data_IF_143236482168
#
_entry.id   IF_143236482168
#
_cell.length_a   1.000
_cell.length_b   1.000
_cell.length_c   1.000
_cell.angle_alpha   90.00
_cell.angle_beta   90.00
_cell.angle_gamma   90.00
#
_symmetry.space_group_name_H-M   'P 1'
#
loop_
_entity.id
_entity.type
_entity.pdbx_description
1 polymer ?
#
# COMPACT_ATOMS: atom_id res chain seq x y z
N UNK A 1 -18.80 -19.64 -10.10
CA UNK A 1 -18.64 -18.36 -10.08
C UNK A 1 -18.06 -17.90 -8.88
N UNK A 2 -17.72 -18.27 -7.95
CA UNK A 2 -16.56 -17.90 -6.74
C UNK A 2 -15.26 -17.15 -6.87
N UNK A 3 -14.87 -18.21 -8.16
CA UNK A 3 -12.82 -17.84 -8.78
C UNK A 3 -13.19 -15.95 -8.95
N UNK A 4 -14.40 -16.02 -10.06
CA UNK A 4 -14.25 -14.98 -10.96
C UNK A 4 -14.50 -13.75 -9.75
N UNK A 5 -15.50 -13.88 -8.67
CA UNK A 5 -15.80 -13.07 -8.10
C UNK A 5 -14.38 -12.72 -7.13
N UNK A 6 -13.85 -13.69 -6.52
CA UNK A 6 -12.39 -13.36 -5.50
C UNK A 6 -12.02 -12.63 -6.61
N UNK A 7 -10.91 -13.06 -7.43
CA UNK A 7 -10.48 -12.44 -8.84
C UNK A 7 -10.73 -10.49 -8.72
N UNK A 8 -11.75 -10.86 -9.23
CA UNK A 8 -12.15 -9.27 -9.21
C UNK A 8 -11.97 -8.47 -7.98
N UNK A 9 -13.04 -8.77 -6.78
CA UNK A 9 -12.63 -8.10 -5.07
C UNK A 9 -11.69 -8.02 -4.96
N UNK A 10 -10.59 -8.45 -4.91
CA UNK A 10 -8.99 -8.34 -4.55
C UNK A 10 -8.39 -7.46 -6.11
N UNK A 11 -8.44 -7.78 -7.24
CA UNK A 11 -8.10 -6.85 -8.57
C UNK A 11 -8.37 -5.12 -8.04
N UNK A 12 -9.56 -5.21 -7.67
CA UNK A 12 -10.44 -3.73 -7.84
C UNK A 12 -9.83 -3.37 -6.88
N UNK A 13 -9.38 -3.78 -5.62
CA UNK A 13 -9.32 -3.23 -3.98
C UNK A 13 -7.46 -3.07 -4.36
N UNK A 14 -6.55 -3.61 -4.88
CA UNK A 14 -5.31 -3.85 -5.18
C UNK A 14 -5.07 -1.99 -6.06
N UNK A 15 -5.86 -2.16 -6.98
CA UNK A 15 -5.49 -1.75 -8.09
C UNK A 15 -5.64 -0.42 -7.21
N UNK A 16 -6.83 -0.02 -6.93
CA UNK A 16 -7.47 1.07 -6.24
C UNK A 16 -6.36 1.66 -4.97
N UNK A 17 -5.90 0.75 -4.40
CA UNK A 17 -4.90 1.10 -3.29
C UNK A 17 -3.48 1.76 -3.90
N UNK A 18 -3.05 1.14 -4.75
CA UNK A 18 -2.13 1.21 -5.62
C UNK A 18 -1.81 2.64 -6.32
N UNK A 19 -3.32 2.67 -6.95
CA UNK A 19 -3.61 4.22 -7.42
C UNK A 19 -3.13 5.23 -6.31
N UNK A 20 -3.86 4.87 -5.29
CA UNK A 20 -3.88 5.86 -4.33
C UNK A 20 -2.45 6.26 -3.54
N UNK A 21 -1.72 4.98 -3.55
CA UNK A 21 -0.01 4.98 -3.24
C UNK A 21 0.61 5.53 -4.09
N UNK A 22 0.60 5.79 -5.11
CA UNK A 22 1.12 6.24 -6.42
C UNK A 22 0.83 7.72 -6.96
N UNK A 23 0.08 8.21 -6.62
CA UNK A 23 -1.50 9.59 -5.88
C UNK A 23 -0.21 10.15 -4.60
N UNK A 24 -0.44 9.66 -3.59
CA UNK A 24 0.42 10.35 -2.36
C UNK A 24 2.06 10.07 -2.77
N UNK A 25 2.79 9.66 -3.32
CA UNK A 25 3.77 9.76 -3.76
C UNK A 25 4.42 11.03 -4.40
N UNK A 26 3.44 11.30 -5.79
CA UNK A 26 3.49 11.84 -6.55
C UNK A 26 3.39 13.77 -6.10
N UNK A 27 2.62 13.85 -5.34
CA UNK A 27 2.30 14.60 -4.20
C UNK A 27 3.25 15.11 -3.28
N UNK A 28 3.92 14.01 -2.60
CA UNK A 28 4.76 14.47 -1.89
C UNK A 28 6.40 15.18 -2.99
N UNK A 29 6.48 14.43 -4.12
CA UNK A 29 7.55 14.93 -5.01
C UNK A 29 6.94 16.07 -5.48
N UNK A 30 5.62 16.27 -5.88
CA UNK A 30 5.48 17.49 -5.75
C UNK A 30 5.71 18.92 -5.05
N UNK A 31 5.74 18.80 -3.72
CA UNK A 31 5.91 19.31 -2.48
C UNK A 31 4.88 19.51 -1.87
N UNK A 32 3.53 19.25 -2.07
CA UNK A 32 2.17 19.51 -2.03
C UNK A 32 2.03 18.58 -0.93
N UNK A 33 2.74 17.86 0.02
CA UNK A 33 2.79 17.46 1.38
C UNK A 33 2.70 18.51 2.16
N UNK A 34 1.64 18.91 2.57
CA UNK A 34 1.48 19.72 3.95
C UNK A 34 1.52 18.82 5.08
N UNK A 35 1.43 19.63 6.46
CA UNK A 35 0.72 18.79 7.52
C UNK A 35 -0.34 18.75 7.38
N UNK A 36 -1.19 17.57 7.86
CA UNK A 36 -2.79 17.55 7.77
C UNK A 36 -2.98 16.45 8.54
N UNK A 37 -3.70 17.30 9.72
CA UNK A 37 -4.26 16.49 10.90
C UNK A 37 -5.81 15.28 10.58
N UNK A 38 -6.07 15.25 9.51
CA UNK A 38 -6.82 14.36 9.27
C UNK A 38 -6.20 13.01 7.88
N UNK A 39 -5.36 13.21 7.32
CA UNK A 39 -4.72 12.13 6.42
C UNK A 39 -3.07 12.75 6.19
N UNK A 40 -2.47 10.93 5.86
CA UNK A 40 -1.12 10.86 6.17
C UNK A 40 -0.59 10.32 7.30
N UNK A 41 0.31 9.83 7.39
CA UNK A 41 1.36 9.70 8.35
C UNK A 41 1.30 10.35 10.04
N UNK A 42 0.39 10.10 10.39
CA UNK A 42 0.13 10.86 11.64
C UNK A 42 0.53 10.38 13.10
N UNK A 43 1.99 10.03 13.26
CA UNK A 43 2.42 9.89 14.60
C UNK A 43 2.62 11.33 15.74
N UNK A 44 3.59 11.07 17.12
CA UNK A 44 3.75 12.26 17.76
C UNK A 44 4.88 12.67 17.02
N UNK A 45 5.79 12.37 16.52
CA UNK A 45 6.78 12.56 15.92
C UNK A 45 6.24 13.50 14.56
N UNK A 46 6.15 12.99 13.58
CA UNK A 46 5.29 13.48 12.46
C UNK A 46 4.40 14.55 12.63
N UNK A 47 3.87 15.25 13.55
CA UNK A 47 3.12 16.06 13.78
C UNK A 47 3.96 17.03 14.64
N UNK A 48 4.92 17.13 14.72
CA UNK A 48 5.49 17.79 15.92
C UNK A 48 6.23 19.02 15.16
N UNK A 49 6.09 19.20 14.23
CA UNK A 49 6.62 20.45 13.09
C UNK A 49 6.45 20.18 11.43
N UNK A 50 6.27 20.67 10.72
CA UNK A 50 5.72 20.70 9.13
C UNK A 50 7.60 20.31 8.68
N UNK A 51 8.30 20.32 9.51
CA UNK A 51 9.54 19.67 8.95
C UNK A 51 9.68 18.33 9.45
N UNK A 52 9.58 17.68 10.30
CA UNK A 52 9.05 16.57 10.60
C UNK A 52 8.36 15.85 9.39
N UNK A 53 7.10 16.68 9.84
CA UNK A 53 6.18 15.76 8.47
C UNK A 53 6.60 15.83 7.03
N UNK A 54 7.67 17.17 6.71
CA UNK A 54 8.24 16.62 5.27
C UNK A 54 9.27 15.65 5.44
N UNK A 55 10.13 15.70 6.05
CA UNK A 55 10.82 14.69 5.98
C UNK A 55 10.87 12.81 6.03
N UNK A 56 9.66 12.82 7.33
CA UNK A 56 8.76 11.85 7.31
C UNK A 56 8.23 11.07 5.74
N UNK A 57 7.74 12.04 5.21
CA UNK A 57 7.07 11.69 3.67
C UNK A 57 7.66 11.30 2.94
N UNK A 58 8.53 12.35 2.69
CA UNK A 58 10.04 12.17 1.41
C UNK A 58 10.49 10.72 1.51
N UNK A 59 11.01 10.35 3.05
CA UNK A 59 11.58 8.91 3.40
C UNK A 59 10.77 7.91 2.96
N UNK A 60 9.33 8.28 2.42
CA UNK A 60 8.32 7.16 2.60
C UNK A 60 8.27 6.82 1.37
N UNK A 61 8.61 7.78 0.25
CA UNK A 61 8.12 7.75 -0.93
C UNK A 61 8.40 6.70 -2.04
N UNK A 62 9.91 5.91 -1.77
CA UNK A 62 10.16 4.49 -1.90
C UNK A 62 9.50 3.66 -1.60
N UNK A 63 8.96 3.75 -0.84
CA UNK A 63 8.01 2.40 -0.16
C UNK A 63 6.75 2.46 -1.06
N UNK A 64 6.16 3.74 -0.56
CA UNK A 64 4.86 4.00 -1.56
C UNK A 64 4.98 3.53 -3.24
N UNK A 65 5.44 3.61 -3.38
CA UNK A 65 6.24 3.27 -5.05
C UNK A 65 6.26 2.12 -4.86
N UNK A 66 7.28 1.55 -4.42
CA UNK A 66 7.69 -0.10 -4.54
C UNK A 66 6.14 -1.00 -4.28
N UNK A 67 5.89 -0.35 -3.08
CA UNK A 67 4.43 -0.98 -3.03
C UNK A 67 3.58 -0.91 -3.68
N UNK A 68 3.20 0.25 -4.30
CA UNK A 68 2.15 0.31 -5.60
C UNK A 68 2.46 -0.73 -6.79
N UNK A 69 4.19 -0.85 -7.11
CA UNK A 69 4.38 -1.77 -7.93
C UNK A 69 4.34 -3.12 -7.75
N UNK A 70 4.43 -3.63 -6.38
CA UNK A 70 4.00 -5.06 -5.45
C UNK A 70 2.53 -5.32 -5.88
N UNK A 71 1.40 -4.25 -5.46
CA UNK A 71 -0.10 -4.52 -5.66
C UNK A 71 -0.28 -4.81 -7.17
N UNK A 72 0.25 -4.52 -8.34
CA UNK A 72 0.27 -4.30 -9.41
C UNK A 72 0.27 -5.52 -9.67
N UNK A 73 1.58 -5.85 -9.23
CA UNK A 73 2.46 -7.46 -9.71
C UNK A 73 0.94 -8.75 -9.27
N UNK A 74 0.74 -8.19 -7.56
CA UNK A 74 -0.07 -9.63 -6.66
C UNK A 74 -1.30 -9.31 -7.45
N UNK A 75 -1.43 -8.49 -8.68
CA UNK A 75 -2.75 -7.95 -9.47
C UNK A 75 -2.86 -9.16 -10.95
N UNK A 76 -1.46 -9.07 -11.14
CA UNK A 76 -1.49 -10.42 -12.36
C UNK A 76 -1.11 -11.70 -12.02
N UNK A 77 -0.32 -11.57 -10.97
CA UNK A 77 -0.89 -12.91 -9.98
C UNK A 77 -2.19 -13.73 -10.20
N UNK A 78 -2.85 -12.70 -9.78
CA UNK A 78 -4.16 -12.89 -9.11
C UNK A 78 -5.06 -13.90 -10.31
N UNK A 79 -4.85 -12.99 -11.39
CA UNK A 79 -5.54 -13.24 -13.21
C UNK A 79 -4.66 -14.09 -14.07
N UNK A 80 -3.05 -14.20 -13.36
CA UNK A 80 -2.72 -15.67 -14.10
C UNK A 80 -3.21 -17.24 -13.15
N UNK A 81 -3.78 -17.13 -12.12
CA UNK A 81 -3.77 -17.63 -11.31
C UNK A 81 -5.30 -18.19 -11.36
N UNK A 82 -6.26 -17.08 -11.87
CA UNK A 82 -7.76 -17.57 -12.48
C UNK A 82 -7.49 -18.22 -14.53
N UNK A 83 -6.44 -17.64 -14.68
CA UNK A 83 -6.76 -18.04 -16.03
C UNK A 83 -6.28 -19.84 -15.98
N UNK A 84 -5.38 -20.26 -15.27
CA UNK A 84 -4.65 -21.54 -14.94
C UNK A 84 -5.45 -22.67 -14.54
N UNK A 85 -6.01 -22.24 -13.27
CA UNK A 85 -6.97 -22.91 -12.32
C UNK A 85 -8.71 -23.26 -13.04
N UNK A 86 -8.64 -24.33 -12.84
CA UNK A 86 -10.55 -24.96 -13.08
C UNK A 86 -11.19 -23.95 -12.68
N UNK A 87 -12.36 -23.56 -13.63
CA UNK A 87 -13.76 -22.50 -12.94
C UNK A 87 -14.37 -23.06 -12.19
N UNK A 88 -14.26 -24.47 -11.61
CA UNK A 88 -15.16 -25.06 -10.57
C UNK A 88 -14.74 -24.17 -9.01
N UNK A 89 -15.84 -25.25 -8.17
CA UNK A 89 -15.27 -24.51 -6.39
C UNK A 89 -14.49 -24.76 -6.03
N UNK A 90 -13.50 -25.80 -6.39
CA UNK A 90 -12.55 -26.50 -5.94
C UNK A 90 -11.26 -25.12 -5.93
N UNK A 91 -11.42 -24.70 -6.69
CA UNK A 91 -10.40 -23.18 -7.37
C UNK A 91 -10.21 -22.07 -6.49
N UNK A 92 -11.71 -22.46 -5.49
CA UNK A 92 -12.20 -20.89 -5.19
C UNK A 92 -11.21 -20.55 -3.72
N UNK A 93 -10.76 -21.60 -2.98
CA UNK A 93 -10.27 -21.15 -1.79
C UNK A 93 -8.60 -20.80 -2.27
N UNK A 94 -8.26 -21.20 -3.12
CA UNK A 94 -6.87 -20.46 -3.42
C UNK A 94 -6.52 -19.47 -3.80
N UNK A 95 -7.30 -18.87 -4.59
CA UNK A 95 -7.59 -17.62 -5.01
C UNK A 95 -7.77 -16.54 -3.52
N UNK A 96 -8.72 -17.16 -3.04
CA UNK A 96 -9.06 -16.08 -1.85
C UNK A 96 -7.93 -16.34 -0.62
N UNK A 97 -7.25 -16.71 -0.33
CA UNK A 97 -6.43 -17.22 0.62
C UNK A 97 -4.81 -16.28 -0.43
N UNK A 98 -4.95 -16.45 -1.55
CA UNK A 98 -3.71 -16.02 -2.02
C UNK A 98 -4.31 -14.61 -2.55
N UNK A 99 -5.17 -13.95 -2.65
CA UNK A 99 -5.35 -12.65 -2.03
C UNK A 99 -5.22 -12.33 -0.97
N UNK A 100 -5.54 -12.55 -0.10
CA UNK A 100 -5.68 -12.88 1.74
C UNK A 100 -3.81 -12.97 2.32
N UNK A 101 -3.08 -13.16 1.44
CA UNK A 101 -1.74 -13.63 1.69
C UNK A 101 -1.22 -12.12 1.38
N UNK A 102 -1.36 -11.57 -0.06
CA UNK A 102 -1.06 -10.64 -0.82
C UNK A 102 -1.67 -9.46 0.13
N UNK A 103 -3.02 -9.19 0.92
CA UNK A 103 -3.35 -8.59 1.20
C UNK A 103 -2.33 -8.49 3.27
N UNK A 104 -2.05 -9.44 3.29
CA UNK A 104 -1.26 -9.27 4.79
C UNK A 104 0.10 -8.80 4.35
N UNK A 105 0.91 -9.42 3.17
CA UNK A 105 2.12 -8.54 2.86
C UNK A 105 1.50 -6.92 2.87
N UNK A 106 1.23 -6.45 2.07
CA UNK A 106 0.62 -5.18 1.91
C UNK A 106 0.57 -4.24 3.08
N UNK A 107 0.17 -5.13 3.89
CA UNK A 107 -0.07 -4.84 5.57
C UNK A 107 1.47 -4.35 5.83
N UNK A 108 1.88 -5.09 6.26
CA UNK A 108 3.45 -5.19 6.55
C UNK A 108 4.33 -4.53 5.85
N UNK A 109 3.92 -4.17 4.82
CA UNK A 109 4.94 -3.03 3.65
C UNK A 109 4.19 -1.78 4.44
N UNK A 110 3.55 -1.36 4.38
CA UNK A 110 2.54 0.00 5.34
C UNK A 110 3.18 0.14 6.61
N UNK A 111 2.87 -1.02 7.73
CA UNK A 111 3.82 -0.91 8.86
C UNK A 111 4.78 -0.49 8.61
N UNK A 112 5.82 -0.85 7.45
CA UNK A 112 7.29 -0.54 7.90
C UNK A 112 7.30 0.96 7.12
N UNK A 113 6.69 1.79 6.43
CA UNK A 113 6.65 2.74 5.82
C UNK A 113 6.34 3.25 7.41
N UNK A 114 4.99 3.25 7.76
CA UNK A 114 5.11 3.40 9.18
C UNK A 114 5.99 4.14 10.21
N UNK A 115 6.90 3.16 10.63
CA UNK A 115 7.82 3.00 11.29
C UNK A 115 9.28 3.47 10.96
N UNK A 116 9.15 3.39 9.58
CA UNK A 116 10.09 4.37 9.15
C UNK A 116 10.00 5.75 9.27
N UNK A 117 8.95 6.45 8.54
CA UNK A 117 8.32 8.02 8.71
C UNK A 117 8.38 8.00 10.34
N UNK A 118 8.06 7.63 11.40
CA UNK A 118 8.14 7.84 12.80
C UNK A 118 9.42 8.01 13.05
N UNK A 119 10.62 7.08 12.61
CA UNK A 119 11.64 6.91 12.79
C UNK A 119 12.91 8.75 12.37
N UNK A 120 12.52 8.92 11.26
CA UNK A 120 13.11 9.78 10.57
C UNK A 120 12.27 11.83 10.96
N UNK A 121 11.01 11.47 11.45
CA UNK A 121 10.64 12.50 12.48
C UNK A 121 11.04 12.73 13.79
N UNK A 122 11.46 11.32 14.30
CA UNK A 122 11.62 11.59 15.98
C UNK A 122 13.50 12.20 16.01
N UNK A 123 14.19 11.81 14.97
CA UNK A 123 15.54 12.28 14.67
C UNK A 123 15.81 13.46 14.48
N UNK A 124 14.75 14.22 14.37
CA UNK A 124 14.28 16.14 14.16
C UNK A 124 14.32 16.39 15.42
N UNK A 125 13.55 16.26 16.40
CA UNK A 125 13.30 16.35 17.42
C UNK A 125 13.74 15.96 18.74
N UNK A 126 14.97 15.02 18.56
CA UNK A 126 16.02 14.17 19.53
C UNK A 126 17.38 14.73 19.70
#
# INVERSE_FOLDING_TARGET
MGAAFSTAMFSIAFLVVAGLLKMLASQIEAGQSRRNPTFGIRSKATMASDEAWIAAHEASVNILKGTAVLLLSCTAVLWVLFAILPKDDDSVPVIFFSGLGFTAVLVTFLMRMYFKADAVAASIHG
#
